data_IF_978053539210
#
_entry.id   IF_978053539210
#
_cell.length_a   1.000
_cell.length_b   1.000
_cell.length_c   1.000
_cell.angle_alpha   90.00
_cell.angle_beta   90.00
_cell.angle_gamma   90.00
#
_symmetry.space_group_name_H-M   'P 1'
#
loop_
_entity.id
_entity.type
_entity.pdbx_description
1 polymer ?
#
# COMPACT_ATOMS: atom_id res chain seq x y z
N UNK A 1 17.60 -12.14 -8.94
CA UNK A 1 17.18 -12.90 -10.27
C UNK A 1 17.70 -13.91 -10.94
N UNK A 2 19.02 -13.50 -11.15
CA UNK A 2 19.80 -14.40 -12.25
C UNK A 2 20.60 -15.13 -11.64
N UNK A 3 20.05 -16.48 -11.94
CA UNK A 3 21.12 -17.72 -11.16
C UNK A 3 22.43 -17.45 -11.82
N UNK A 4 22.04 -17.32 -13.34
CA UNK A 4 23.43 -17.76 -14.33
C UNK A 4 23.26 -17.34 -15.64
N UNK A 5 24.39 -16.57 -15.87
CA UNK A 5 24.10 -16.55 -17.70
C UNK A 5 25.15 -17.14 -18.16
N UNK A 6 24.89 -17.81 -19.62
CA UNK A 6 25.76 -17.94 -20.23
C UNK A 6 26.07 -18.31 -21.75
N UNK A 7 27.09 -17.82 -22.67
CA UNK A 7 26.95 -17.17 -24.13
C UNK A 7 27.45 -18.75 -24.31
N UNK A 8 27.15 -19.65 -25.08
CA UNK A 8 27.31 -20.12 -25.91
C UNK A 8 27.81 -20.15 -27.19
N UNK A 9 28.95 -20.30 -27.23
CA UNK A 9 29.62 -19.94 -28.96
C UNK A 9 30.50 -21.16 -29.24
N UNK A 10 30.30 -21.17 -30.56
CA UNK A 10 30.90 -22.97 -31.21
C UNK A 10 32.22 -23.42 -30.85
N UNK A 11 33.17 -22.45 -29.87
CA UNK A 11 34.02 -22.52 -29.90
C UNK A 11 34.88 -22.61 -28.24
N UNK A 12 33.82 -22.42 -27.32
CA UNK A 12 33.74 -21.99 -25.82
C UNK A 12 32.42 -21.35 -24.97
N UNK A 13 32.56 -22.07 -23.88
CA UNK A 13 30.93 -21.74 -23.17
C UNK A 13 31.72 -20.86 -21.88
N UNK A 14 31.28 -19.28 -21.51
CA UNK A 14 31.23 -18.54 -20.92
C UNK A 14 30.23 -18.20 -19.62
N UNK A 15 30.57 -18.36 -18.33
CA UNK A 15 29.46 -18.00 -17.88
C UNK A 15 30.01 -16.83 -16.65
N UNK A 16 29.28 -16.38 -16.62
CA UNK A 16 29.28 -15.05 -15.49
C UNK A 16 28.73 -15.01 -14.39
N UNK A 17 28.46 -16.56 -13.43
CA UNK A 17 28.24 -16.45 -12.15
C UNK A 17 28.98 -17.64 -11.72
N UNK A 18 29.75 -17.24 -10.86
CA UNK A 18 30.85 -18.81 -10.20
C UNK A 18 29.98 -19.75 -9.45
N UNK A 19 28.69 -19.65 -9.34
CA UNK A 19 27.57 -20.65 -8.87
C UNK A 19 28.07 -21.91 -9.77
N UNK A 20 28.63 -23.33 -9.50
CA UNK A 20 28.73 -24.28 -10.18
C UNK A 20 27.69 -25.27 -10.30
N UNK A 21 26.89 -25.09 -9.06
CA UNK A 21 25.41 -25.59 -9.11
C UNK A 21 24.53 -25.11 -9.61
N UNK A 22 24.87 -24.28 -10.47
CA UNK A 22 23.72 -23.82 -10.94
C UNK A 22 23.84 -23.98 -13.12
N UNK A 23 25.04 -24.65 -12.73
CA UNK A 23 24.95 -24.85 -14.66
C UNK A 23 24.75 -26.42 -15.07
N UNK A 24 23.88 -26.05 -16.24
CA UNK A 24 23.52 -27.05 -17.12
C UNK A 24 24.45 -28.28 -17.08
N UNK A 25 24.07 -29.19 -17.16
CA UNK A 25 24.93 -30.31 -17.60
C UNK A 25 25.08 -30.10 -18.94
N UNK A 26 25.84 -31.22 -19.54
CA UNK A 26 26.22 -31.19 -21.38
C UNK A 26 25.08 -31.46 -22.18
N UNK A 27 24.09 -32.29 -21.58
CA UNK A 27 23.02 -32.91 -22.43
C UNK A 27 21.63 -31.96 -22.59
N UNK A 28 21.71 -30.69 -21.03
CA UNK A 28 20.65 -29.74 -21.31
C UNK A 28 21.17 -28.50 -21.75
N UNK A 29 22.59 -28.31 -21.74
CA UNK A 29 23.07 -27.22 -22.28
C UNK A 29 22.91 -27.77 -24.13
N UNK A 30 22.76 -28.81 -24.43
CA UNK A 30 22.41 -29.00 -26.07
C UNK A 30 21.15 -28.66 -26.43
N UNK A 31 20.27 -29.31 -25.38
CA UNK A 31 18.90 -29.10 -25.60
C UNK A 31 18.43 -27.47 -25.66
N UNK A 32 19.28 -26.44 -24.43
CA UNK A 32 19.16 -25.03 -24.71
C UNK A 32 19.41 -24.76 -25.59
N UNK A 33 20.39 -25.22 -26.30
CA UNK A 33 20.96 -24.41 -27.60
C UNK A 33 20.09 -24.81 -28.81
N UNK A 34 19.79 -26.26 -28.83
CA UNK A 34 18.54 -26.53 -29.61
C UNK A 34 17.26 -26.09 -29.76
N UNK A 35 16.83 -25.95 -28.54
CA UNK A 35 15.63 -24.78 -28.45
C UNK A 35 15.80 -23.13 -29.03
N UNK A 36 17.00 -22.29 -28.46
CA UNK A 36 17.53 -21.39 -28.84
C UNK A 36 17.23 -20.90 -30.66
N UNK A 37 17.65 -21.65 -31.39
CA UNK A 37 17.79 -22.50 -32.65
C UNK A 37 17.01 -22.30 -33.11
N UNK A 38 15.71 -23.50 -33.02
CA UNK A 38 14.35 -22.93 -33.20
C UNK A 38 13.64 -22.04 -32.75
N UNK A 39 13.82 -20.49 -32.14
CA UNK A 39 13.38 -19.38 -31.78
C UNK A 39 14.13 -18.50 -32.83
N UNK A 40 14.59 -19.25 -34.04
CA UNK A 40 15.32 -18.09 -34.88
C UNK A 40 15.74 -16.56 -34.24
N UNK A 41 16.55 -16.41 -33.44
CA UNK A 41 16.53 -15.26 -32.28
C UNK A 41 15.43 -14.56 -31.96
N UNK A 42 14.63 -14.92 -31.80
CA UNK A 42 13.53 -14.66 -31.01
C UNK A 42 13.93 -15.63 -29.44
N UNK A 43 13.82 -14.58 -28.31
CA UNK A 43 13.60 -15.50 -26.37
C UNK A 43 12.89 -16.18 -26.63
N UNK A 44 13.31 -17.34 -26.17
CA UNK A 44 12.34 -18.57 -25.82
C UNK A 44 12.62 -18.93 -24.33
N UNK A 45 11.68 -19.38 -23.29
CA UNK A 45 11.54 -19.68 -22.10
C UNK A 45 11.38 -21.36 -22.16
N UNK A 46 12.06 -22.04 -21.31
CA UNK A 46 12.16 -23.22 -21.07
C UNK A 46 12.01 -23.30 -19.68
N UNK A 47 10.47 -23.97 -19.31
CA UNK A 47 9.79 -24.32 -18.19
C UNK A 47 10.36 -25.80 -18.02
N UNK A 48 10.76 -26.86 -18.68
CA UNK A 48 10.54 -28.13 -18.91
C UNK A 48 11.63 -28.85 -17.48
N UNK A 49 12.20 -27.92 -17.03
CA UNK A 49 13.59 -28.23 -15.76
C UNK A 49 12.82 -27.54 -14.85
N UNK A 50 11.64 -26.81 -14.65
CA UNK A 50 11.26 -26.03 -13.29
C UNK A 50 11.65 -26.85 -12.17
N UNK A 51 11.13 -27.38 -11.82
CA UNK A 51 11.84 -28.50 -10.78
C UNK A 51 12.78 -29.35 -10.44
N UNK A 52 13.16 -29.35 -11.35
CA UNK A 52 15.45 -29.82 -11.26
C UNK A 52 16.61 -29.12 -11.41
N UNK A 53 16.09 -27.72 -11.99
CA UNK A 53 17.22 -26.54 -12.49
C UNK A 53 16.96 -25.53 -13.11
N UNK A 54 15.69 -25.56 -12.52
CA UNK A 54 15.08 -23.75 -12.94
C UNK A 54 14.13 -23.64 -13.69
N UNK A 55 13.83 -22.43 -14.45
CA UNK A 55 13.60 -21.53 -15.54
C UNK A 55 14.52 -20.94 -16.25
N UNK A 56 14.65 -21.36 -17.78
CA UNK A 56 15.74 -20.96 -18.54
C UNK A 56 15.38 -20.06 -19.45
N UNK A 57 15.80 -18.61 -19.98
CA UNK A 57 15.56 -18.25 -21.04
C UNK A 57 16.84 -17.93 -21.91
N UNK A 58 16.77 -18.39 -23.24
CA UNK A 58 17.41 -18.96 -24.33
C UNK A 58 16.93 -17.82 -25.19
N UNK A 59 18.30 -17.40 -26.12
CA UNK A 59 18.26 -16.66 -27.03
C UNK A 59 19.30 -16.96 -28.15
N UNK A 60 19.01 -17.26 -29.50
CA UNK A 60 20.32 -17.12 -30.20
C UNK A 60 20.49 -15.77 -30.83
N UNK A 61 22.17 -15.36 -30.66
CA UNK A 61 22.53 -14.39 -30.78
C UNK A 61 23.23 -14.10 -32.44
N UNK A 62 22.65 -13.39 -33.38
CA UNK A 62 23.27 -13.29 -34.76
C UNK A 62 23.72 -12.00 -34.71
N UNK A 63 24.69 -11.69 -35.65
CA UNK A 63 25.22 -10.54 -36.25
C UNK A 63 25.12 -10.58 -37.73
N UNK A 64 24.73 -9.42 -37.90
CA UNK A 64 24.29 -8.96 -39.15
C UNK A 64 26.46 -8.73 -40.10
N UNK A 65 26.34 -9.52 -40.85
CA UNK A 65 27.77 -8.92 -41.55
C UNK A 65 27.35 -9.07 -43.26
N UNK A 66 27.69 -8.62 -43.89
CA UNK A 66 27.38 -8.19 -45.49
C UNK A 66 25.74 -8.87 -46.03
N UNK A 67 25.05 -8.26 -45.27
CA UNK A 67 23.65 -8.49 -45.07
C UNK A 67 22.99 -10.29 -45.30
N UNK A 68 24.06 -11.08 -44.44
CA UNK A 68 23.69 -11.97 -44.14
C UNK A 68 23.61 -11.94 -42.21
N UNK A 69 22.71 -12.56 -41.42
CA UNK A 69 22.74 -13.10 -40.29
C UNK A 69 23.45 -14.51 -40.15
N UNK A 70 24.98 -14.23 -39.23
CA UNK A 70 25.92 -15.22 -38.90
C UNK A 70 25.58 -15.31 -37.53
N UNK A 71 25.20 -16.32 -37.00
CA UNK A 71 25.49 -17.02 -35.55
C UNK A 71 26.64 -16.89 -35.17
N UNK A 72 26.73 -16.09 -33.81
CA UNK A 72 27.49 -15.56 -32.71
C UNK A 72 27.70 -16.74 -31.62
N UNK A 73 26.33 -17.40 -31.81
CA UNK A 73 26.06 -18.03 -30.05
C UNK A 73 24.75 -17.84 -29.66
N UNK A 74 24.64 -18.65 -28.38
CA UNK A 74 23.93 -18.85 -27.80
C UNK A 74 23.49 -18.08 -26.31
N UNK A 75 22.78 -16.98 -25.61
CA UNK A 75 22.49 -16.80 -24.50
C UNK A 75 21.54 -17.67 -23.95
N UNK A 76 22.12 -18.14 -22.43
CA UNK A 76 21.76 -19.19 -21.61
C UNK A 76 21.15 -18.17 -20.32
N UNK A 77 20.22 -17.99 -19.86
CA UNK A 77 19.83 -17.18 -18.50
C UNK A 77 19.14 -18.31 -17.96
N UNK A 78 19.46 -18.42 -16.39
CA UNK A 78 18.76 -19.23 -15.32
C UNK A 78 18.20 -17.88 -14.31
N UNK A 79 17.20 -18.30 -14.32
CA UNK A 79 15.83 -17.40 -13.93
C UNK A 79 15.49 -18.39 -12.64
N UNK A 80 15.67 -17.39 -11.26
CA UNK A 80 15.29 -17.81 -10.05
C UNK A 80 13.85 -17.00 -9.75
N UNK A 81 12.60 -17.91 -10.21
CA UNK A 81 11.71 -17.29 -9.68
C UNK A 81 11.31 -16.83 -8.39
N UNK A 82 11.66 -17.54 -6.72
CA UNK A 82 11.91 -17.14 -5.83
C UNK A 82 12.78 -15.87 -5.37
N UNK A 83 14.07 -15.83 -6.03
CA UNK A 83 14.37 -14.37 -5.65
C UNK A 83 13.46 -12.92 -6.04
N UNK A 84 12.69 -13.40 -7.46
CA UNK A 84 11.90 -12.47 -8.60
C UNK A 84 10.86 -12.37 -7.59
N UNK A 85 9.90 -12.88 -7.05
CA UNK A 85 8.79 -12.76 -6.28
C UNK A 85 9.41 -12.42 -4.59
N UNK A 86 10.74 -13.01 -4.31
CA UNK A 86 10.77 -11.89 -2.92
C UNK A 86 11.00 -10.52 -3.24
N UNK A 87 11.60 -10.17 -4.22
CA UNK A 87 11.71 -8.81 -4.38
C UNK A 87 10.74 -8.34 -4.83
N UNK A 88 9.58 -8.52 -5.21
CA UNK A 88 8.28 -8.34 -5.40
C UNK A 88 7.66 -7.96 -4.14
N UNK A 89 7.94 -8.97 -3.10
CA UNK A 89 7.22 -8.99 -2.03
C UNK A 89 7.65 -7.73 -1.38
N UNK A 90 8.83 -7.47 -1.38
CA UNK A 90 9.30 -6.23 -0.61
C UNK A 90 9.14 -4.74 -1.39
N UNK A 91 8.98 -4.93 -2.79
CA UNK A 91 8.36 -3.70 -3.43
C UNK A 91 7.13 -3.08 -2.83
N UNK A 92 6.23 -4.51 -2.63
CA UNK A 92 4.98 -4.29 -1.77
C UNK A 92 4.90 -4.55 -0.37
N UNK A 93 5.70 -3.58 0.03
CA UNK A 93 5.73 -3.59 1.77
C UNK A 93 4.82 -3.60 2.63
N UNK A 94 3.34 -3.45 2.12
CA UNK A 94 1.91 -2.94 2.82
C UNK A 94 1.43 -4.89 2.98
N UNK A 95 1.87 -5.58 3.04
CA UNK A 95 1.24 -6.87 2.52
C UNK A 95 2.53 -7.78 3.50
N UNK A 96 2.85 -8.09 4.47
CA UNK A 96 3.62 -9.21 5.18
C UNK A 96 2.71 -10.23 5.58
N UNK A 97 2.80 -11.55 4.48
CA UNK A 97 2.46 -12.93 4.85
C UNK A 97 1.79 -12.73 3.15
N UNK A 98 2.35 -12.41 2.22
CA UNK A 98 1.60 -12.65 0.84
C UNK A 98 2.33 -13.80 0.13
N UNK A 99 1.78 -14.97 -0.17
CA UNK A 99 2.03 -15.62 -1.03
C UNK A 99 1.82 -15.65 -2.55
N UNK A 100 2.28 -16.76 -3.50
CA UNK A 100 2.89 -16.50 -4.63
C UNK A 100 3.04 -17.82 -4.79
N UNK A 101 2.12 -18.13 -6.44
CA UNK A 101 1.90 -19.40 -6.83
C UNK A 101 2.11 -19.06 -8.56
N UNK A 102 3.14 -19.55 -9.57
CA UNK A 102 3.09 -19.16 -10.82
C UNK A 102 2.89 -20.37 -11.70
N UNK A 103 2.09 -20.75 -12.39
CA UNK A 103 2.18 -21.79 -13.60
C UNK A 103 2.17 -21.05 -14.82
N UNK A 104 2.75 -22.42 -15.66
CA UNK A 104 2.27 -22.14 -17.22
C UNK A 104 1.42 -23.46 -17.51
N UNK A 105 -0.10 -22.97 -18.04
CA UNK A 105 -0.87 -23.56 -17.98
C UNK A 105 -1.23 -24.18 -16.81
N UNK A 106 -0.85 -25.90 -17.15
CA UNK A 106 -1.25 -26.77 -15.76
C UNK A 106 0.04 -27.30 -15.41
N UNK A 107 1.10 -26.51 -15.58
CA UNK A 107 2.45 -26.80 -14.70
C UNK A 107 3.21 -26.09 -13.68
N UNK A 108 2.97 -26.08 -12.47
CA UNK A 108 3.84 -25.52 -11.56
C UNK A 108 4.91 -25.05 -11.59
N UNK A 109 5.54 -23.36 -11.96
CA UNK A 109 6.68 -23.01 -12.21
C UNK A 109 7.22 -22.82 -11.15
N UNK A 110 6.66 -22.15 -10.28
CA UNK A 110 6.71 -21.68 -8.86
C UNK A 110 5.65 -21.84 -7.56
N UNK A 111 6.16 -21.93 -6.35
CA UNK A 111 4.77 -21.66 -5.33
C UNK A 111 6.17 -21.55 -3.74
N UNK A 112 5.42 -20.62 -3.01
CA UNK A 112 5.73 -20.26 -1.69
C UNK A 112 6.03 -21.41 -1.00
N UNK A 113 7.29 -21.55 -0.62
CA UNK A 113 7.40 -22.93 0.57
C UNK A 113 6.48 -23.41 1.45
N UNK A 114 5.35 -21.53 1.96
CA UNK A 114 4.72 -22.03 3.09
C UNK A 114 3.65 -23.00 2.86
N UNK A 115 3.29 -23.16 1.58
CA UNK A 115 1.85 -23.49 0.80
C UNK A 115 1.88 -24.97 0.39
N UNK A 116 0.76 -25.49 0.77
CA UNK A 116 0.52 -26.65 0.45
C UNK A 116 -0.21 -26.83 -0.66
N UNK A 117 1.04 -27.20 -2.16
CA UNK A 117 0.51 -26.96 -3.39
C UNK A 117 -0.71 -27.82 -3.64
N UNK A 118 -1.05 -28.96 -3.11
CA UNK A 118 -2.33 -29.85 -3.26
C UNK A 118 -3.40 -28.94 -2.78
N UNK A 119 -3.60 -28.57 -1.83
CA UNK A 119 -4.82 -27.34 -1.41
C UNK A 119 -4.53 -26.30 -2.33
N UNK A 120 -3.78 -25.74 -2.86
CA UNK A 120 -4.18 -24.31 -3.73
C UNK A 120 -4.11 -24.67 -5.37
N UNK A 121 -4.32 -26.15 -5.54
CA UNK A 121 -4.37 -26.28 -7.04
C UNK A 121 -6.01 -26.59 -6.80
N UNK A 122 -6.15 -27.26 -5.89
CA UNK A 122 -8.21 -27.47 -5.69
C UNK A 122 -8.81 -25.59 -5.45
N UNK A 123 -8.33 -25.12 -5.24
CA UNK A 123 -8.76 -23.47 -5.30
C UNK A 123 -8.44 -22.73 -6.19
N UNK A 124 -7.37 -23.30 -7.34
CA UNK A 124 -6.88 -22.64 -8.45
C UNK A 124 -8.24 -22.73 -9.66
N UNK A 125 -8.76 -23.89 -9.67
CA UNK A 125 -9.79 -24.00 -10.57
C UNK A 125 -11.28 -23.28 -10.47
N UNK A 126 -11.31 -22.97 -8.96
CA UNK A 126 -12.56 -21.78 -8.50
C UNK A 126 -12.33 -20.42 -8.60
N UNK A 127 -10.86 -20.11 -8.83
CA UNK A 127 -11.04 -18.57 -8.45
C UNK A 127 -10.71 -17.67 -10.07
N UNK A 128 -11.86 -17.43 -10.62
CA UNK A 128 -12.17 -16.54 -12.27
C UNK A 128 -10.90 -15.80 -11.95
N UNK A 129 -11.07 -14.70 -10.84
CA UNK A 129 -10.29 -12.81 -10.90
C UNK A 129 -9.85 -13.10 -9.80
N UNK A 130 -10.65 -13.03 -8.42
CA UNK A 130 -10.35 -12.35 -7.36
C UNK A 130 -11.52 -13.50 -6.30
N UNK A 131 -11.40 -13.99 -5.21
CA UNK A 131 -12.06 -14.76 -4.16
C UNK A 131 -11.14 -14.45 -3.00
N UNK A 132 -12.08 -14.69 -1.99
CA UNK A 132 -11.90 -14.96 -0.13
C UNK A 132 -11.94 -16.70 -0.30
N UNK A 133 -10.40 -17.10 0.34
CA UNK A 133 -10.18 -18.48 0.07
C UNK A 133 -9.90 -18.64 1.73
N UNK A 134 -10.25 -20.02 2.07
CA UNK A 134 -9.82 -20.42 3.09
C UNK A 134 -8.58 -21.58 3.38
N UNK A 135 -7.69 -21.36 3.57
CA UNK A 135 -6.26 -22.60 3.78
C UNK A 135 -5.92 -22.53 4.99
N UNK A 136 -5.73 -23.90 5.17
CA UNK A 136 -4.97 -24.11 6.83
C UNK A 136 -5.99 -23.33 8.07
N UNK A 137 -7.16 -23.20 7.84
CA UNK A 137 -8.40 -22.35 8.99
C UNK A 137 -7.97 -20.98 8.78
N UNK A 138 -6.91 -20.38 7.73
CA UNK A 138 -7.00 -19.09 8.16
C UNK A 138 -7.46 -18.77 6.51
N UNK A 139 -8.11 -16.79 6.85
CA UNK A 139 -8.72 -16.58 5.13
C UNK A 139 -7.29 -15.74 4.71
N UNK A 140 -7.32 -15.84 3.00
CA UNK A 140 -6.72 -15.20 2.13
C UNK A 140 -7.77 -14.59 1.02
N UNK A 141 -7.60 -13.49 0.92
CA UNK A 141 -7.47 -12.77 -0.30
C UNK A 141 -6.82 -13.19 -1.69
N UNK A 142 -7.13 -14.04 -2.33
CA UNK A 142 -6.59 -14.76 -3.32
C UNK A 142 -7.10 -13.57 -5.00
N UNK A 143 -6.21 -13.34 -5.49
CA UNK A 143 -5.78 -12.83 -6.93
C UNK A 143 -5.55 -13.44 -8.01
N UNK A 144 -5.86 -13.89 -8.95
CA UNK A 144 -5.43 -14.69 -10.11
C UNK A 144 -5.72 -13.61 -10.91
N UNK A 145 -4.05 -13.62 -12.03
CA UNK A 145 -4.19 -12.70 -13.02
C UNK A 145 -3.22 -13.71 -14.21
N UNK A 146 -2.81 -13.09 -15.27
CA UNK A 146 -1.62 -13.70 -16.08
C UNK A 146 -0.62 -12.20 -16.46
N UNK A 147 0.55 -13.10 -16.23
CA UNK A 147 1.79 -12.09 -16.65
C UNK A 147 1.72 -12.10 -18.15
N UNK A 148 2.12 -10.77 -18.47
CA UNK A 148 2.73 -10.69 -19.78
C UNK A 148 3.95 -11.23 -20.38
N UNK A 149 4.57 -11.61 -19.57
CA UNK A 149 5.60 -12.75 -19.79
C UNK A 149 5.19 -13.94 -20.66
N UNK A 150 5.00 -14.37 -21.39
CA UNK A 150 4.92 -15.99 -21.74
C UNK A 150 3.15 -16.28 -21.04
N UNK A 151 2.95 -15.26 -20.91
CA UNK A 151 1.23 -15.60 -20.84
C UNK A 151 1.15 -16.88 -19.66
N UNK A 152 1.74 -16.57 -18.69
CA UNK A 152 2.32 -17.21 -16.98
C UNK A 152 1.01 -16.91 -16.29
N UNK A 153 0.09 -17.68 -15.56
CA UNK A 153 -0.86 -17.27 -15.10
C UNK A 153 -0.47 -17.54 -13.66
N UNK A 154 -0.60 -16.86 -12.86
CA UNK A 154 -0.18 -16.44 -10.97
C UNK A 154 -1.32 -16.02 -10.60
N UNK A 155 -1.76 -17.10 -8.94
CA UNK A 155 -2.19 -16.68 -7.78
C UNK A 155 -1.17 -15.90 -6.76
N UNK A 156 -1.84 -14.82 -6.74
CA UNK A 156 -1.15 -13.93 -5.09
C UNK A 156 -2.48 -14.24 -4.31
N UNK A 157 -1.99 -15.14 -3.01
CA UNK A 157 -2.47 -15.09 -1.95
C UNK A 157 -1.94 -13.99 -0.95
N UNK A 158 -3.35 -12.85 -0.17
CA UNK A 158 -2.94 -12.63 0.94
C UNK A 158 -3.49 -12.58 1.87
N UNK A 159 -2.73 -12.69 3.08
CA UNK A 159 -3.60 -12.96 4.53
C UNK A 159 -4.58 -11.76 4.46
N UNK A 160 -5.92 -12.37 5.43
CA UNK A 160 -6.87 -11.62 5.53
C UNK A 160 -6.60 -11.22 6.76
N UNK A 161 -6.10 -11.49 7.69
CA UNK A 161 -5.54 -10.99 8.68
C UNK A 161 -5.03 -9.55 8.71
N UNK A 162 -3.87 -10.13 8.04
CA UNK A 162 -2.69 -8.59 8.05
C UNK A 162 -3.52 -7.51 7.53
N UNK A 163 -4.44 -7.27 6.14
CA UNK A 163 -4.96 -6.57 5.51
C UNK A 163 -6.12 -5.76 6.72
N UNK A 164 -6.79 -6.75 7.26
CA UNK A 164 -7.85 -6.69 8.95
C UNK A 164 -6.75 -5.67 9.70
N UNK A 165 -5.48 -6.36 9.97
CA UNK A 165 -5.16 -5.24 11.17
C UNK A 165 -4.13 -4.23 10.46
N UNK A 166 -4.27 -3.99 9.64
CA UNK A 166 -3.45 -2.33 8.99
C UNK A 166 -5.23 -1.97 8.97
N UNK A 167 -6.00 -2.01 8.78
CA UNK A 167 -7.44 -1.71 8.87
C UNK A 167 -8.03 -1.13 10.04
N UNK A 168 -7.64 -2.05 11.11
CA UNK A 168 -8.05 -1.41 12.72
C UNK A 168 -7.29 -0.22 12.94
N UNK A 169 -5.82 -0.15 12.54
CA UNK A 169 -5.01 0.31 12.99
C UNK A 169 -5.10 2.30 12.13
N UNK A 170 -6.12 1.76 11.09
CA UNK A 170 -5.87 3.49 10.44
C UNK A 170 -7.09 3.59 10.87
N UNK A 171 -8.19 2.70 11.30
CA UNK A 171 -9.67 3.03 12.09
C UNK A 171 -9.29 3.49 13.47
N UNK A 172 -8.38 3.00 14.13
CA UNK A 172 -8.31 3.72 14.99
C UNK A 172 -7.71 5.24 14.95
N UNK A 173 -6.70 5.46 14.37
CA UNK A 173 -6.41 6.63 14.22
C UNK A 173 -7.58 7.62 13.82
N UNK A 174 -8.38 7.09 13.07
CA UNK A 174 -9.90 8.25 12.58
C UNK A 174 -10.61 8.43 13.63
N UNK A 175 -11.05 7.28 14.45
CA UNK A 175 -11.77 7.41 15.94
C UNK A 175 -10.66 8.69 16.81
N UNK A 176 -9.56 8.77 16.98
CA UNK A 176 -8.55 9.63 17.53
C UNK A 176 -9.05 10.93 17.43
N UNK A 177 -8.96 10.92 16.10
CA UNK A 177 -9.14 11.98 15.68
C UNK A 177 -10.46 13.26 16.19
N UNK A 178 -11.46 12.05 15.50
CA UNK A 178 -12.45 12.55 15.50
C UNK A 178 -13.03 12.98 17.46
N UNK A 179 -12.27 11.83 18.08
CA UNK A 179 -12.31 12.26 19.73
C UNK A 179 -12.13 13.41 19.96
N UNK A 180 -10.84 13.77 19.73
CA UNK A 180 -9.89 14.96 19.84
C UNK A 180 -11.13 16.46 19.47
N UNK A 181 -11.42 16.14 17.86
CA UNK A 181 -11.78 17.27 17.24
C UNK A 181 -13.15 17.77 18.71
N UNK A 182 -13.49 16.48 19.15
CA UNK A 182 -15.09 17.01 19.82
C UNK A 182 -15.12 17.05 20.76
N UNK A 183 -13.74 16.80 21.60
CA UNK A 183 -13.40 17.44 23.17
C UNK A 183 -12.77 18.73 22.75
N UNK A 184 -12.10 19.13 21.95
CA UNK A 184 -11.97 20.70 21.65
C UNK A 184 -13.21 21.19 21.57
N UNK A 185 -13.98 21.11 20.75
CA UNK A 185 -15.31 21.29 19.89
C UNK A 185 -15.94 21.96 21.52
N UNK A 186 -15.98 21.16 22.66
CA UNK A 186 -16.93 21.00 23.74
C UNK A 186 -16.22 22.35 24.80
N UNK A 187 -14.65 22.62 24.30
CA UNK A 187 -14.06 23.11 25.30
C UNK A 187 -14.32 24.52 25.08
N UNK A 188 -13.89 25.17 23.69
CA UNK A 188 -14.27 26.13 22.73
C UNK A 188 -15.50 26.37 23.34
N UNK A 189 -16.54 25.50 22.92
CA UNK A 189 -18.17 26.19 23.10
C UNK A 189 -17.99 26.60 25.01
N UNK A 190 -17.47 25.75 25.74
CA UNK A 190 -17.75 26.12 27.18
C UNK A 190 -16.87 27.72 27.34
N UNK A 191 -15.47 27.71 26.71
CA UNK A 191 -14.77 29.30 27.01
C UNK A 191 -16.07 30.39 26.24
N UNK A 192 -16.27 30.00 25.25
CA UNK A 192 -17.64 31.08 24.63
C UNK A 192 -18.40 31.47 25.79
N UNK A 193 -19.18 29.93 26.16
CA UNK A 193 -20.03 30.19 27.12
C UNK A 193 -20.10 30.87 28.12
N UNK A 194 -18.77 30.85 29.04
CA UNK A 194 -18.53 31.30 30.37
C UNK A 194 -17.53 32.81 29.76
N UNK A 195 -17.24 33.26 28.65
CA UNK A 195 -17.07 34.49 28.49
C UNK A 195 -18.61 35.57 28.30
N UNK A 196 -19.12 34.60 27.80
CA UNK A 196 -20.59 35.85 27.70
C UNK A 196 -21.10 35.70 28.37
N UNK A 197 -21.26 34.52 29.69
CA UNK A 197 -22.53 34.62 30.84
C UNK A 197 -21.55 35.82 31.73
N UNK A 198 -20.51 35.53 31.84
CA UNK A 198 -19.90 36.33 32.31
C UNK A 198 -19.89 38.13 32.30
N UNK A 199 -20.39 38.48 31.05
CA UNK A 199 -20.54 39.55 30.71
C UNK A 199 -22.60 40.07 31.32
N UNK A 200 -23.26 38.73 31.07
CA UNK A 200 -24.87 38.94 31.47
C UNK A 200 -24.88 39.18 33.30
N UNK A 201 -24.16 38.52 33.95
CA UNK A 201 -23.97 38.55 35.50
C UNK A 201 -23.49 40.03 35.70
N UNK A 202 -22.67 40.46 35.41
CA UNK A 202 -22.02 41.70 35.56
C UNK A 202 -23.20 43.03 35.41
N UNK A 203 -23.69 42.23 34.21
CA UNK A 203 -24.86 43.72 33.57
C UNK A 203 -26.20 43.24 34.70
N UNK A 204 -26.69 42.22 35.26
CA UNK A 204 -27.73 41.73 35.81
C UNK A 204 -27.05 42.46 37.06
N UNK A 205 -25.64 42.21 37.60
CA UNK A 205 -25.68 42.72 39.15
C UNK A 205 -25.85 44.52 38.86
N UNK A 206 -25.46 45.44 37.75
CA UNK A 206 -25.39 46.40 38.33
C UNK A 206 -27.00 47.01 37.50
N UNK A 207 -27.78 46.30 37.16
CA UNK A 207 -29.26 46.21 37.25
C UNK A 207 -29.69 46.77 38.96
N UNK A 208 -29.55 44.74 39.48
CA UNK A 208 -29.79 45.12 40.73
C UNK A 208 -29.36 46.08 41.69
N UNK A 209 -28.00 47.00 41.57
CA UNK A 209 -27.42 47.70 42.65
C UNK A 209 -28.52 48.84 41.96
N UNK A 210 -28.46 49.23 40.99
CA UNK A 210 -29.55 50.48 40.76
C UNK A 210 -30.59 50.48 40.78
N UNK A 211 -31.41 48.94 41.03
CA UNK A 211 -32.83 49.46 41.85
C UNK A 211 -32.60 49.40 43.38
N UNK A 212 -31.41 49.45 43.91
CA UNK A 212 -31.42 49.90 45.36
C UNK A 212 -30.85 51.09 45.50
N UNK A 213 -29.87 51.18 44.56
CA UNK A 213 -29.24 52.32 45.58
C UNK A 213 -29.04 53.52 43.78
N UNK A 214 -29.48 54.20 43.48
CA UNK A 214 -29.27 55.25 42.36
C UNK A 214 -28.13 56.10 41.97
N UNK A 215 -27.26 56.15 43.56
CA UNK A 215 -26.00 56.58 43.64
C UNK A 215 -24.89 55.71 42.56
N UNK A 216 -24.95 54.68 42.50
CA UNK A 216 -24.10 53.42 42.20
C UNK A 216 -23.52 53.50 40.29
N UNK A 217 -24.53 54.24 39.80
CA UNK A 217 -23.97 54.15 38.59
C UNK A 217 -22.24 55.30 38.01
N UNK A 218 -21.92 55.69 38.81
CA UNK A 218 -20.36 56.28 38.95
C UNK A 218 -19.40 55.68 38.95
N UNK A 219 -19.82 54.74 39.08
CA UNK A 219 -18.14 52.99 38.96
C UNK A 219 -18.45 52.50 37.55
N UNK A 220 -18.79 52.48 36.64
CA UNK A 220 -18.62 52.20 34.95
C UNK A 220 -16.92 51.93 34.80
N UNK A 221 -16.63 50.11 34.45
CA UNK A 221 -15.47 50.31 34.12
C UNK A 221 -15.46 51.02 32.45
N UNK A 222 -14.29 51.31 32.27
CA UNK A 222 -14.41 52.32 30.77
C UNK A 222 -14.53 51.25 29.64
N UNK A 223 -14.41 49.78 30.06
CA UNK A 223 -13.99 49.06 28.99
C UNK A 223 -15.02 48.60 28.31
N UNK A 224 -16.22 49.00 28.22
CA UNK A 224 -17.84 49.02 27.14
C UNK A 224 -18.69 49.64 26.42
N UNK A 225 -17.62 50.96 26.66
CA UNK A 225 -18.28 52.24 25.50
C UNK A 225 -17.13 51.88 24.61
N UNK A 226 -16.39 51.57 24.20
CA UNK A 226 -15.62 51.13 22.54
C UNK A 226 -16.54 49.77 22.64
N UNK A 227 -17.03 49.32 22.94
CA UNK A 227 -17.16 47.66 22.43
C UNK A 227 -18.74 47.95 20.97
N UNK A 228 -18.42 47.36 20.05
CA UNK A 228 -19.64 47.54 18.80
C UNK A 228 -20.18 46.75 18.84
N UNK A 229 -20.08 45.67 19.72
CA UNK A 229 -21.31 44.30 19.30
C UNK A 229 -22.28 44.20 20.46
N UNK A 230 -23.19 43.18 20.28
CA UNK A 230 -24.78 43.58 21.23
C UNK A 230 -24.46 43.54 22.69
N UNK A 231 -23.60 43.32 23.25
CA UNK A 231 -23.35 43.53 25.03
C UNK A 231 -22.80 44.45 24.95
N UNK A 232 -22.29 45.70 23.94
CA UNK A 232 -21.83 47.38 24.15
C UNK A 232 -22.97 48.12 24.05
N UNK A 233 -23.87 47.58 23.03
CA UNK A 233 -25.10 48.00 22.71
C UNK A 233 -25.92 48.32 23.79
N UNK A 234 -25.85 47.13 24.87
CA UNK A 234 -27.07 46.62 25.82
C UNK A 234 -26.93 47.71 26.84
N UNK A 235 -25.21 47.46 27.12
CA UNK A 235 -24.69 48.53 28.19
C UNK A 235 -24.49 49.85 27.92
N UNK A 236 -24.75 50.25 27.19
CA UNK A 236 -24.82 51.78 26.77
C UNK A 236 -26.57 52.00 27.25
N UNK A 237 -27.45 51.19 26.19
CA UNK A 237 -28.90 51.35 26.76
C UNK A 237 -29.30 51.34 27.55
N UNK A 238 -29.04 50.14 28.66
CA UNK A 238 -29.28 50.40 30.05
C UNK A 238 -28.27 51.75 31.28
N UNK A 239 -27.27 52.35 30.31
CA UNK A 239 -26.35 53.72 31.11
C UNK A 239 -27.24 54.95 30.71
N UNK A 240 -27.90 54.40 30.03
CA UNK A 240 -29.12 55.89 28.95
C UNK A 240 -30.03 56.10 29.19
N UNK A 241 -30.26 54.94 29.78
CA UNK A 241 -32.04 54.68 30.52
C UNK A 241 -31.49 55.39 31.92
N UNK A 242 -30.78 54.70 32.48
CA UNK A 242 -30.02 55.01 34.11
C UNK A 242 -30.05 56.13 34.41
N UNK A 243 -29.35 56.94 33.38
CA UNK A 243 -29.34 58.82 33.41
C UNK A 243 -30.28 59.27 33.33
N UNK A 244 -31.65 58.84 32.35
CA UNK A 244 -32.64 59.77 32.46
C UNK A 244 -34.06 59.38 33.40
N UNK A 245 -33.78 58.36 34.78
CA UNK A 245 -34.25 58.18 36.09
C UNK A 245 -33.76 59.22 36.85
N UNK A 246 -32.86 59.58 36.45
CA UNK A 246 -31.89 60.29 37.61
C UNK A 246 -32.15 61.66 37.67
N UNK A 247 -32.34 62.34 36.88
CA UNK A 247 -33.16 63.28 36.14
C UNK A 247 -34.12 63.77 36.61
#
# INVERSE_FOLDING_TARGET
YLKMAAISCPRFITYTNENIACRPDADLTKELIALAEAGEGSPVWVTSHAEDHGIFLVREIKKIKNLRLDNLGTLIINVNLGELVTEMSKISNEYKGSYWIIYEKDQLLFSSPELDTEEVQKINDKIKSYAVVTLNGRKYFAIRGTMDINEWNYLHLISYDEVAKSQQMTAFLYVLILFCGFLCSILIVHLIVRKITRHFDLLLYRMQRFGEDSTVLAEIPYDYNDRTDEIGILHRQFTHMAERIQT
#
